data_IF_363111306568
#
_entry.id   IF_363111306568
#
_cell.length_a   1.000
_cell.length_b   1.000
_cell.length_c   1.000
_cell.angle_alpha   90.00
_cell.angle_beta   90.00
_cell.angle_gamma   90.00
#
_symmetry.space_group_name_H-M   'P 1'
#
loop_
_entity.id
_entity.type
_entity.pdbx_description
1 polymer ?
#
# COMPACT_ATOMS: atom_id res chain seq x y z
N UNK A 1 -9.02 -2.24 9.82
CA UNK A 1 -7.56 -1.32 9.73
C UNK A 1 -6.14 -1.61 9.83
N UNK A 2 -5.27 -1.06 9.70
CA UNK A 2 -4.06 -1.11 9.38
C UNK A 2 -3.63 -0.82 11.05
N UNK A 3 -2.31 -1.87 11.29
CA UNK A 3 -1.83 -1.37 12.77
C UNK A 3 -0.32 -2.16 12.58
N UNK A 4 0.44 -1.50 13.63
CA UNK A 4 1.89 -2.08 13.54
C UNK A 4 2.15 -3.21 14.83
N UNK A 5 2.60 -3.83 14.27
CA UNK A 5 3.32 -4.70 16.08
C UNK A 5 4.18 -3.92 16.51
N UNK A 6 5.14 -4.27 17.53
CA UNK A 6 5.66 -3.86 18.26
C UNK A 6 5.86 -3.89 19.61
N UNK A 7 7.00 -5.00 19.68
CA UNK A 7 7.29 -6.10 20.72
C UNK A 7 7.26 -7.29 20.64
N UNK A 8 7.76 -8.50 21.33
CA UNK A 8 8.36 -9.78 20.88
C UNK A 8 7.07 -10.85 21.33
N UNK A 9 5.95 -10.29 22.04
CA UNK A 9 4.93 -11.55 22.25
C UNK A 9 4.18 -12.32 21.86
N UNK A 10 4.05 -11.83 20.27
CA UNK A 10 3.19 -12.66 19.58
C UNK A 10 4.42 -13.30 18.14
N UNK A 11 5.62 -13.49 18.76
CA UNK A 11 6.76 -14.18 17.78
C UNK A 11 6.27 -15.50 18.46
N UNK A 12 6.71 -16.50 16.67
CA UNK A 12 7.12 -16.34 15.89
C UNK A 12 6.31 -15.55 14.79
N UNK A 13 4.84 -15.91 15.45
CA UNK A 13 3.73 -15.77 14.16
C UNK A 13 3.65 -14.29 13.62
N UNK A 14 3.64 -13.20 14.47
CA UNK A 14 3.85 -11.86 14.39
C UNK A 14 5.26 -11.18 14.81
N UNK A 15 6.34 -10.91 14.19
CA UNK A 15 7.70 -10.69 14.44
C UNK A 15 7.29 -8.62 14.70
N UNK A 16 8.53 -8.68 15.63
CA UNK A 16 8.29 -6.59 15.27
C UNK A 16 8.42 -5.90 14.15
N UNK A 17 7.58 -5.21 13.97
CA UNK A 17 7.49 -4.59 12.68
C UNK A 17 6.56 -4.80 11.86
N UNK A 18 6.09 -6.00 12.05
CA UNK A 18 5.13 -6.55 11.07
C UNK A 18 3.79 -5.47 11.15
N UNK A 19 2.49 -5.71 9.52
CA UNK A 19 1.87 -4.58 10.01
C UNK A 19 0.81 -5.65 9.79
N UNK A 20 -0.73 -5.49 10.34
CA UNK A 20 -1.37 -6.02 10.31
C UNK A 20 -3.08 -5.45 9.81
N UNK A 21 -3.55 -6.13 8.89
CA UNK A 21 -5.22 -5.80 8.88
C UNK A 21 -5.98 -6.55 9.71
N UNK A 22 -6.53 -5.78 10.62
CA UNK A 22 -7.57 -5.91 11.93
C UNK A 22 -9.00 -5.64 11.15
N UNK A 23 -10.13 -6.56 11.34
CA UNK A 23 -11.34 -6.35 10.70
C UNK A 23 -12.31 -6.37 12.26
N UNK A 24 -13.04 -5.14 12.09
CA UNK A 24 -13.83 -5.42 13.39
C UNK A 24 -14.62 -5.83 13.30
N UNK A 25 -15.49 -6.24 11.92
CA UNK A 25 -16.75 -6.75 11.48
C UNK A 25 -16.34 -8.34 11.69
N UNK A 26 -15.11 -8.96 11.41
CA UNK A 26 -15.03 -10.45 11.34
C UNK A 26 -14.99 -10.83 12.82
N UNK A 27 -14.98 -9.78 14.03
CA UNK A 27 -15.87 -10.21 15.77
C UNK A 27 -16.90 -10.28 15.63
N UNK A 28 -17.89 -9.96 14.73
CA UNK A 28 -19.27 -9.89 14.61
C UNK A 28 -19.62 -11.17 13.92
N UNK A 29 -18.91 -11.99 13.71
CA UNK A 29 -18.71 -13.51 12.83
C UNK A 29 -18.27 -14.41 13.89
N UNK A 30 -18.30 -14.04 14.77
CA UNK A 30 -17.52 -14.79 16.12
C UNK A 30 -15.92 -15.07 16.21
N UNK A 31 -15.50 -15.12 17.45
CA UNK A 31 -13.93 -15.19 17.79
C UNK A 31 -13.99 -16.82 18.22
N UNK A 32 -12.79 -17.67 17.38
CA UNK A 32 -12.36 -18.94 18.01
C UNK A 32 -11.20 -18.64 18.27
N UNK A 33 -11.05 -20.42 19.11
CA UNK A 33 -9.98 -20.58 19.44
C UNK A 33 -8.76 -20.67 18.56
N UNK A 34 -8.00 -20.23 18.79
CA UNK A 34 -6.18 -19.71 17.66
C UNK A 34 -5.99 -18.31 16.87
N UNK A 35 -7.47 -17.58 17.16
CA UNK A 35 -7.95 -16.47 16.57
C UNK A 35 -6.26 -15.44 16.87
N UNK A 36 -5.78 -14.43 16.37
CA UNK A 36 -4.70 -13.16 16.52
C UNK A 36 -6.34 -12.10 16.75
N UNK A 37 -6.01 -11.31 18.13
CA UNK A 37 -6.81 -10.41 18.45
C UNK A 37 -6.31 -9.22 18.50
N UNK A 38 -7.00 -7.94 18.26
CA UNK A 38 -6.23 -6.36 18.82
C UNK A 38 -7.21 -6.14 20.28
N UNK A 39 -7.16 -6.11 21.04
CA UNK A 39 -8.02 -5.55 21.96
C UNK A 39 -6.99 -4.58 23.03
N UNK A 40 -7.88 -4.04 23.93
CA UNK A 40 -7.52 -2.75 24.82
C UNK A 40 -6.90 -3.62 26.09
N UNK A 41 -6.05 -3.40 26.67
CA UNK A 41 -5.66 -3.73 27.89
C UNK A 41 -5.90 -3.60 28.79
N UNK A 42 -6.86 -4.83 29.71
CA UNK A 42 -7.45 -4.16 31.00
C UNK A 42 -7.14 -3.47 31.98
N UNK A 43 -5.56 -3.08 31.98
CA UNK A 43 -5.07 -2.38 33.36
C UNK A 43 -4.83 -0.96 32.68
N UNK A 44 -4.88 -1.14 31.31
CA UNK A 44 -4.38 0.82 31.48
C UNK A 44 -5.00 1.27 30.01
N UNK A 45 -5.44 0.14 28.85
CA UNK A 45 -6.52 0.65 27.84
C UNK A 45 -6.03 0.64 26.62
N UNK A 46 -3.99 0.45 26.90
CA UNK A 46 -3.88 0.41 25.33
C UNK A 46 -3.65 -0.55 24.41
N UNK A 47 -3.57 -0.49 23.17
CA UNK A 47 -3.43 -1.78 22.08
C UNK A 47 -2.97 -2.79 22.27
N UNK A 48 -2.84 -4.17 22.68
CA UNK A 48 -2.08 -5.27 22.78
C UNK A 48 -3.11 -6.40 21.40
N UNK A 49 -1.54 -7.21 21.28
CA UNK A 49 -1.95 -7.86 19.81
C UNK A 49 -2.22 -9.26 20.70
N UNK A 50 -3.10 -10.32 21.13
CA UNK A 50 -3.09 -11.49 21.46
C UNK A 50 -3.87 -12.47 21.20
N UNK A 51 -3.41 -14.08 21.07
CA UNK A 51 -4.40 -15.23 20.54
C UNK A 51 -5.05 -15.65 21.55
N UNK A 52 -6.33 -15.70 21.09
CA UNK A 52 -6.94 -16.39 21.80
C UNK A 52 -7.53 -17.46 22.16
N UNK A 53 -7.32 -18.19 23.76
CA UNK A 53 -7.27 -19.90 23.83
C UNK A 53 -8.37 -20.15 23.74
N UNK A 54 -9.43 -19.35 24.91
CA UNK A 54 -10.80 -19.60 25.43
C UNK A 54 -11.74 -18.47 25.10
N UNK A 55 -12.89 -18.83 24.77
CA UNK A 55 -13.97 -17.78 24.82
C UNK A 55 -15.02 -18.10 25.73
N UNK A 56 -15.45 -17.55 26.88
CA UNK A 56 -16.87 -17.98 28.10
C UNK A 56 -17.77 -16.65 27.26
N UNK A 57 -18.68 -16.88 28.13
CA UNK A 57 -19.60 -15.42 28.48
C UNK A 57 -19.12 -14.50 28.92
N UNK A 58 -18.08 -14.26 30.39
CA UNK A 58 -17.97 -13.72 30.79
C UNK A 58 -16.85 -12.87 30.02
N UNK A 59 -15.77 -13.57 29.61
CA UNK A 59 -14.84 -12.75 28.79
C UNK A 59 -14.51 -13.83 27.69
N UNK A 60 -12.80 -13.31 26.81
CA UNK A 60 -11.97 -14.16 26.33
C UNK A 60 -10.46 -14.05 27.19
N UNK A 61 -9.95 -15.12 27.00
CA UNK A 61 -8.95 -15.21 27.75
C UNK A 61 -7.89 -15.17 26.50
N UNK A 62 -6.90 -14.95 26.78
CA UNK A 62 -5.64 -13.91 25.04
C UNK A 62 -4.52 -14.51 25.72
N UNK A 63 -3.44 -14.70 25.05
CA UNK A 63 -2.26 -15.14 25.58
C UNK A 63 -1.29 -15.02 24.00
N UNK A 64 -0.01 -14.56 24.67
CA UNK A 64 0.99 -13.93 23.39
C UNK A 64 1.51 -15.33 23.11
N UNK A 65 2.03 -15.51 21.63
CA UNK A 65 2.69 -16.72 21.57
C UNK A 65 4.17 -16.81 21.85
N UNK A 66 4.93 -15.91 22.63
CA UNK A 66 5.58 -15.78 23.12
C UNK A 66 5.54 -15.76 24.78
N UNK A 67 5.44 -17.15 25.52
CA UNK A 67 5.28 -17.19 27.00
C UNK A 67 6.16 -15.65 27.96
N UNK A 68 7.51 -16.16 27.38
CA UNK A 68 8.53 -15.44 27.91
C UNK A 68 8.74 -14.04 27.87
N UNK A 69 7.73 -13.57 26.84
CA UNK A 69 8.08 -12.14 26.24
C UNK A 69 6.72 -11.51 26.25
N UNK A 70 5.42 -12.05 27.23
CA UNK A 70 4.23 -11.73 27.10
C UNK A 70 3.87 -11.61 28.55
N UNK A 71 3.10 -10.29 28.51
CA UNK A 71 2.17 -10.23 29.73
C UNK A 71 0.86 -10.19 28.85
N UNK A 72 0.03 -10.94 29.54
CA UNK A 72 -1.43 -11.62 28.85
C UNK A 72 -2.53 -11.86 29.96
N UNK A 73 -3.42 -12.61 29.74
CA UNK A 73 -4.63 -13.41 30.23
C UNK A 73 -3.81 -13.83 31.72
N UNK A 74 -3.30 -14.86 31.68
CA UNK A 74 -2.18 -15.39 32.53
C UNK A 74 -2.27 -14.82 34.18
N UNK A 75 -1.88 -13.21 33.35
CA UNK A 75 -1.45 -12.25 34.92
C UNK A 75 -2.34 -11.45 35.19
N UNK A 76 -3.56 -10.99 33.98
CA UNK A 76 -4.46 -9.95 34.32
C UNK A 76 -5.81 -10.59 33.86
N UNK A 77 -6.37 -11.71 33.85
CA UNK A 77 -7.07 -12.69 34.08
C UNK A 77 -8.15 -12.17 32.80
N UNK A 78 -9.49 -12.22 32.38
CA UNK A 78 -10.32 -12.51 31.28
C UNK A 78 -10.36 -10.61 30.76
N UNK A 79 -10.04 -11.05 29.61
CA UNK A 79 -10.31 -9.79 28.62
C UNK A 79 -12.27 -9.60 28.09
N UNK A 80 -12.91 -8.63 29.10
CA UNK A 80 -14.01 -8.00 27.98
C UNK A 80 -14.60 -8.06 26.91
N UNK A 81 -15.52 -8.58 26.39
CA UNK A 81 -15.54 -8.84 24.76
C UNK A 81 -15.77 -7.51 24.06
N UNK A 82 -16.09 -6.80 24.86
CA UNK A 82 -16.26 -4.93 24.46
C UNK A 82 -14.79 -4.90 24.67
N UNK A 83 -13.60 -5.04 25.22
CA UNK A 83 -12.45 -4.40 24.64
C UNK A 83 -11.83 -5.13 23.65
N UNK A 84 -12.70 -5.84 22.84
CA UNK A 84 -12.03 -6.27 21.65
C UNK A 84 -12.07 -6.06 20.17
N UNK A 85 -10.87 -4.61 19.57
CA UNK A 85 -11.18 -3.64 18.77
C UNK A 85 -11.33 -4.84 17.38
N UNK A 86 -10.87 -5.58 16.96
CA UNK A 86 -11.04 -6.55 15.84
C UNK A 86 -9.52 -7.69 15.62
N UNK A 87 -10.62 -8.47 15.03
CA UNK A 87 -9.80 -9.84 14.68
C UNK A 87 -8.21 -9.58 13.65
N UNK A 88 -7.23 -10.07 13.53
CA UNK A 88 -6.30 -9.97 12.63
C UNK A 88 -6.22 -10.77 11.93
N UNK A 89 -6.59 -10.23 10.36
CA UNK A 89 -6.74 -11.26 9.12
C UNK A 89 -5.71 -11.34 8.13
N UNK A 90 -4.53 -10.26 7.99
CA UNK A 90 -3.94 -10.34 7.29
C UNK A 90 -2.17 -10.19 7.82
N UNK A 91 -1.50 -10.78 7.86
CA UNK A 91 -0.06 -10.28 8.07
C UNK A 91 0.62 -9.60 6.75
N UNK A 92 1.56 -8.56 6.88
CA UNK A 92 2.00 -7.78 5.51
C UNK A 92 3.42 -8.23 6.47
N UNK A 93 4.54 -8.70 5.58
CA UNK A 93 6.10 -8.71 5.41
C UNK A 93 6.40 -6.96 6.28
N UNK A 94 7.08 -6.90 7.14
CA UNK A 94 8.35 -5.91 7.67
C UNK A 94 8.38 -4.84 6.22
N UNK A 95 8.66 -3.96 6.16
CA UNK A 95 9.20 -3.27 4.79
C UNK A 95 9.90 -2.77 5.82
N UNK A 96 11.34 -2.29 5.54
CA UNK A 96 12.23 -1.54 5.46
C UNK A 96 13.04 -1.15 4.68
N UNK A 97 12.25 0.09 4.57
CA UNK A 97 13.80 1.45 4.15
C UNK A 97 13.79 1.91 3.00
N UNK A 98 13.22 0.90 1.53
CA UNK A 98 13.39 2.03 0.67
C UNK A 98 12.68 2.88 -0.52
N UNK A 99 11.08 3.24 -0.20
CA UNK A 99 9.97 3.42 -0.84
C UNK A 99 10.30 5.17 -1.16
N UNK A 100 10.84 5.66 -0.04
CA UNK A 100 10.57 7.19 0.26
C UNK A 100 11.45 8.04 -1.01
N UNK A 101 12.42 7.68 -1.07
CA UNK A 101 13.50 7.81 -2.09
C UNK A 101 12.85 7.61 -3.39
N UNK A 102 12.71 6.31 -3.59
CA UNK A 102 12.45 5.59 -4.76
C UNK A 102 11.16 6.77 -5.27
N UNK A 103 10.41 7.00 -4.50
CA UNK A 103 8.89 7.75 -5.42
C UNK A 103 9.62 9.05 -6.29
N UNK A 104 10.16 9.79 -6.36
CA UNK A 104 10.76 11.29 -7.13
C UNK A 104 11.41 10.74 -7.97
N UNK A 105 12.50 9.48 -7.55
CA UNK A 105 13.47 8.66 -8.75
C UNK A 105 12.54 8.27 -9.78
N UNK A 106 11.61 7.20 -9.75
CA UNK A 106 10.87 7.17 -10.55
C UNK A 106 9.60 7.78 -11.13
N UNK A 107 9.32 9.00 -10.15
CA UNK A 107 8.46 9.92 -11.26
C UNK A 107 9.27 10.63 -12.31
N UNK A 108 10.68 11.06 -12.28
CA UNK A 108 11.68 11.49 -13.08
C UNK A 108 11.66 10.70 -13.96
N UNK A 109 11.96 9.32 -14.11
CA UNK A 109 11.86 8.38 -15.30
C UNK A 109 10.11 8.50 -16.45
N UNK A 110 9.51 8.29 -15.02
CA UNK A 110 7.91 8.39 -15.73
C UNK A 110 7.67 10.17 -16.42
N UNK A 111 8.77 11.38 -16.35
CA UNK A 111 8.53 12.59 -16.67
C UNK A 111 9.23 12.59 -17.88
N UNK A 112 10.67 12.28 -17.76
CA UNK A 112 11.24 11.55 -19.17
C UNK A 112 10.78 11.37 -19.74
N UNK A 113 9.96 10.10 -19.92
CA UNK A 113 9.39 9.44 -20.96
C UNK A 113 8.37 9.73 -21.41
N UNK A 114 7.39 10.47 -20.54
CA UNK A 114 6.09 11.56 -21.21
C UNK A 114 6.71 12.54 -21.67
N UNK A 115 7.65 13.26 -21.37
CA UNK A 115 7.82 14.75 -21.97
C UNK A 115 8.77 14.44 -23.52
N UNK A 116 9.46 12.73 -23.55
CA UNK A 116 10.21 12.36 -25.26
C UNK A 116 8.82 12.19 -25.64
N UNK A 117 7.94 11.68 -25.34
CA UNK A 117 6.65 11.51 -26.41
C UNK A 117 5.91 12.83 -26.75
N UNK A 118 5.50 13.30 -25.63
CA UNK A 118 4.97 14.86 -26.17
C UNK A 118 5.80 15.18 -26.69
N UNK A 119 7.05 15.52 -26.86
CA UNK A 119 7.96 16.32 -27.81
C UNK A 119 7.59 15.69 -29.50
N UNK A 120 7.74 14.39 -29.70
CA UNK A 120 7.32 13.77 -30.56
C UNK A 120 6.19 13.64 -31.75
N UNK A 121 4.85 13.61 -30.66
CA UNK A 121 3.67 14.48 -30.94
C UNK A 121 4.06 15.80 -31.87
N UNK A 122 4.54 16.67 -31.21
CA UNK A 122 4.41 17.95 -31.57
C UNK A 122 5.39 18.12 -32.61
N UNK A 123 6.43 17.43 -33.00
CA UNK A 123 7.83 17.27 -34.22
C UNK A 123 6.73 16.69 -35.14
N UNK A 124 6.01 16.12 -35.36
CA UNK A 124 4.99 14.94 -36.27
C UNK A 124 6.43 13.63 -36.51
N UNK A 125 7.35 13.24 -35.81
CA UNK A 125 8.17 12.36 -35.75
C UNK A 125 7.64 11.04 -35.38
N UNK A 126 8.20 10.38 -36.53
CA UNK A 126 7.79 8.75 -36.05
C UNK A 126 9.02 8.33 -34.70
N UNK A 127 7.67 7.46 -34.03
CA UNK A 127 8.38 7.01 -32.72
C UNK A 127 9.40 5.92 -33.31
N UNK A 128 10.50 5.90 -32.96
CA UNK A 128 11.51 4.40 -33.15
C UNK A 128 11.34 3.54 -32.05
N UNK A 129 9.62 2.54 -32.20
CA UNK A 129 9.41 1.37 -31.72
C UNK A 129 9.77 0.38 -32.35
N UNK A 130 10.29 -0.62 -31.68
CA UNK A 130 10.85 -1.43 -32.61
C UNK A 130 10.31 -3.02 -33.80
N UNK A 131 11.20 -3.67 -34.20
CA UNK A 131 10.75 -4.25 -35.28
C UNK A 131 10.20 -5.63 -35.18
N UNK A 132 9.85 -5.82 -33.86
CA UNK A 132 9.02 -7.38 -33.58
C UNK A 132 7.76 -7.15 -33.62
N UNK A 133 6.31 -8.20 -34.65
CA UNK A 133 5.44 -8.33 -34.73
C UNK A 133 4.86 -8.20 -33.80
N UNK A 134 3.55 -7.31 -33.53
CA UNK A 134 2.78 -6.36 -32.43
C UNK A 134 3.12 -5.82 -31.75
N UNK A 135 4.28 -4.99 -31.64
CA UNK A 135 4.66 -3.52 -31.26
C UNK A 135 5.00 -2.60 -31.84
N UNK A 136 3.74 -1.65 -31.90
CA UNK A 136 3.56 -0.60 -32.88
C UNK A 136 3.16 0.50 -31.92
N UNK A 137 3.93 1.45 -31.82
CA UNK A 137 3.76 2.89 -31.01
C UNK A 137 2.46 3.91 -32.38
N UNK A 138 2.70 3.34 -33.17
CA UNK A 138 1.93 4.31 -34.18
C UNK A 138 0.65 4.01 -34.12
N UNK A 139 0.19 2.66 -34.24
CA UNK A 139 -1.10 2.29 -34.01
C UNK A 139 -1.71 3.06 -32.80
N UNK A 140 -1.07 2.84 -31.96
CA UNK A 140 -1.10 3.43 -30.21
C UNK A 140 -1.70 4.87 -30.18
N UNK A 141 -0.18 5.64 -30.53
CA UNK A 141 -0.18 7.08 -30.10
C UNK A 141 -0.76 7.28 -31.42
N UNK A 142 -1.08 7.16 -32.22
CA UNK A 142 -2.49 7.47 -33.22
C UNK A 142 -3.98 7.41 -33.64
N UNK A 143 -4.54 6.31 -32.47
CA UNK A 143 -5.61 6.20 -31.96
C UNK A 143 -6.29 7.28 -31.34
N UNK A 144 -7.81 7.10 -31.66
CA UNK A 144 -8.46 7.86 -30.90
C UNK A 144 -8.01 8.06 -28.98
N UNK A 145 -7.59 6.99 -28.94
CA UNK A 145 -7.26 6.99 -27.40
C UNK A 145 -6.20 7.54 -26.67
N UNK A 146 -5.30 8.46 -28.19
CA UNK A 146 -4.25 8.71 -27.56
C UNK A 146 -4.34 10.58 -27.10
N UNK A 147 -5.56 10.62 -27.58
CA UNK A 147 -6.05 12.24 -26.74
C UNK A 147 -7.75 12.30 -26.06
N UNK A 148 -7.60 12.76 -25.16
CA UNK A 148 -8.97 13.30 -24.38
C UNK A 148 -8.70 14.55 -24.60
N UNK A 149 -10.56 14.66 -24.88
CA UNK A 149 -11.29 16.11 -25.31
C UNK A 149 -9.99 17.02 -26.20
N UNK A 150 -9.08 16.95 -27.23
CA UNK A 150 -8.20 16.96 -27.90
C UNK A 150 -6.87 17.60 -27.34
N UNK A 151 -6.79 16.90 -26.31
CA UNK A 151 -4.93 17.06 -25.40
C UNK A 151 -4.43 15.26 -25.38
N UNK A 152 -3.21 16.19 -26.13
CA UNK A 152 -2.80 14.50 -25.98
C UNK A 152 -2.13 13.72 -24.66
N UNK A 153 -2.38 12.73 -24.55
CA UNK A 153 -2.14 11.93 -23.51
C UNK A 153 -1.09 11.73 -22.83
N UNK A 154 0.06 11.86 -23.71
CA UNK A 154 1.39 12.19 -24.03
C UNK A 154 1.58 13.33 -22.70
N UNK A 155 1.53 14.21 -23.17
CA UNK A 155 0.83 15.87 -22.35
C UNK A 155 0.13 15.64 -20.44
N UNK A 156 -0.83 14.89 -20.76
CA UNK A 156 -1.67 14.81 -19.46
C UNK A 156 -0.67 13.52 -18.43
N UNK A 157 0.18 12.80 -19.28
CA UNK A 157 1.09 12.14 -18.38
C UNK A 157 2.31 12.86 -17.86
N UNK A 158 2.85 14.01 -18.32
CA UNK A 158 4.31 14.47 -18.30
C UNK A 158 3.27 15.70 -17.50
N UNK A 159 1.95 16.03 -17.37
CA UNK A 159 1.76 16.96 -16.45
C UNK A 159 1.36 16.13 -15.11
N UNK A 160 1.17 14.48 -15.13
CA UNK A 160 0.87 13.81 -14.01
C UNK A 160 2.06 13.31 -13.38
N UNK A 161 3.08 12.82 -14.17
CA UNK A 161 4.62 12.97 -13.61
C UNK A 161 5.03 13.73 -12.62
N UNK A 162 5.04 15.74 -13.45
CA UNK A 162 5.62 16.30 -12.53
C UNK A 162 4.78 16.47 -11.38
N UNK A 163 3.75 16.39 -11.69
CA UNK A 163 2.92 16.61 -9.93
C UNK A 163 3.21 15.77 -8.92
N UNK A 164 3.23 14.60 -9.45
CA UNK A 164 4.13 13.59 -8.49
C UNK A 164 5.41 13.98 -7.74
N UNK A 165 6.35 14.12 -8.86
CA UNK A 165 7.51 14.71 -8.51
C UNK A 165 7.18 15.97 -7.82
N UNK A 166 7.02 17.19 -7.80
CA UNK A 166 6.85 17.94 -6.60
C UNK A 166 6.45 17.75 -5.45
N UNK A 167 5.14 17.41 -5.61
CA UNK A 167 4.71 16.44 -4.50
C UNK A 167 5.45 14.76 -3.66
N UNK A 168 6.07 14.41 -4.33
CA UNK A 168 6.87 13.54 -3.32
C UNK A 168 8.17 14.38 -3.28
N UNK A 169 8.67 15.32 -3.42
CA UNK A 169 9.88 16.09 -2.97
C UNK A 169 9.75 16.93 -1.55
N UNK A 170 8.09 17.31 -2.06
CA UNK A 170 7.37 18.22 -0.93
C UNK A 170 7.30 16.98 0.52
N UNK A 171 6.85 15.68 -0.28
CA UNK A 171 6.53 14.96 1.01
C UNK A 171 7.95 15.02 2.16
N UNK A 172 9.33 14.53 1.25
CA UNK A 172 10.27 14.46 1.62
C UNK A 172 10.90 15.30 2.66
N UNK A 173 10.28 16.73 2.31
CA UNK A 173 10.62 17.53 3.01
C UNK A 173 10.08 17.78 4.32
N UNK A 174 8.34 17.91 4.16
CA UNK A 174 7.88 18.45 5.20
C UNK A 174 7.10 16.70 6.34
N UNK A 175 7.27 15.69 4.98
CA UNK A 175 7.10 14.32 5.88
C UNK A 175 5.40 14.61 6.51
N UNK A 176 4.41 15.35 6.10
CA UNK A 176 3.28 15.51 6.56
C UNK A 176 2.40 14.40 5.92
N UNK A 177 1.28 14.07 6.61
CA UNK A 177 0.70 12.74 6.49
C UNK A 177 -0.42 12.81 5.33
N UNK A 178 -1.04 14.28 5.45
CA UNK A 178 -1.95 14.87 4.18
C UNK A 178 -0.95 14.88 2.68
N UNK A 179 0.42 15.22 2.53
CA UNK A 179 0.87 14.81 1.49
C UNK A 179 0.76 13.74 1.14
N UNK A 180 1.14 12.64 2.16
CA UNK A 180 1.10 11.14 1.70
C UNK A 180 -0.18 10.78 0.74
N UNK A 181 -1.19 11.08 2.02
CA UNK A 181 -2.67 10.40 1.17
C UNK A 181 -3.23 11.48 0.07
N UNK A 182 -2.53 12.43 -0.01
CA UNK A 182 -2.39 13.39 -1.42
C UNK A 182 -1.98 12.61 -2.76
N UNK A 183 -0.61 12.05 -2.53
CA UNK A 183 0.05 11.50 -3.25
C UNK A 183 -0.10 9.99 -3.67
N UNK A 184 -1.01 9.37 -2.87
CA UNK A 184 -1.54 8.27 -2.62
C UNK A 184 -3.00 8.37 -3.81
N UNK A 185 -3.75 8.97 -3.54
CA UNK A 185 -4.68 9.61 -4.56
C UNK A 185 -4.44 9.80 -5.75
N UNK A 186 -3.68 10.66 -5.96
CA UNK A 186 -3.04 11.46 -7.53
C UNK A 186 -2.61 9.80 -8.01
N UNK A 187 -1.59 8.89 -7.59
CA UNK A 187 -0.81 7.57 -8.28
C UNK A 187 -2.28 6.41 -7.96
N UNK A 188 -3.44 6.26 -7.40
CA UNK A 188 -4.27 5.94 -7.96
C UNK A 188 -5.21 6.25 -8.91
N UNK A 189 -5.39 7.63 -9.44
CA UNK A 189 -6.12 7.64 -10.37
C UNK A 189 -5.08 7.73 -11.68
N UNK A 190 -3.84 7.44 -11.39
CA UNK A 190 -2.57 7.43 -12.94
C UNK A 190 -1.95 5.71 -12.58
N UNK A 191 -2.97 5.21 -11.47
CA UNK A 191 -2.86 3.39 -11.30
C UNK A 191 -4.16 3.00 -12.39
N UNK A 192 -5.06 3.32 -12.34
CA UNK A 192 -6.69 2.98 -12.63
C UNK A 192 -6.71 3.45 -14.05
N UNK A 193 -5.59 4.60 -14.68
CA UNK A 193 -5.98 5.13 -16.24
C UNK A 193 -5.09 4.22 -16.66
N UNK A 194 -3.89 3.67 -16.19
CA UNK A 194 -2.64 2.70 -16.24
C UNK A 194 -3.88 1.47 -16.84
N UNK A 195 -4.44 1.06 -16.28
CA UNK A 195 -5.01 -0.12 -16.32
C UNK A 195 -6.32 -0.26 -17.48
N UNK A 196 -6.88 1.19 -17.60
CA UNK A 196 -7.56 1.27 -18.76
C UNK A 196 -7.21 1.37 -20.10
N UNK A 197 -5.58 1.82 -20.23
CA UNK A 197 -5.00 2.15 -21.45
C UNK A 197 -4.30 0.77 -21.61
N UNK A 198 -4.18 -0.09 -20.91
CA UNK A 198 -3.57 -1.68 -20.95
C UNK A 198 -4.37 -2.28 -21.53
N UNK A 199 -5.80 -2.44 -20.87
CA UNK A 199 -7.27 -3.04 -21.76
C UNK A 199 -7.43 -2.35 -23.19
N UNK A 200 -7.55 -1.35 -23.74
CA UNK A 200 -7.57 -0.51 -24.52
C UNK A 200 -6.23 -1.44 -25.51
N UNK A 201 -5.07 -1.13 -25.66
CA UNK A 201 -3.84 -1.99 -25.97
C UNK A 201 -4.34 -3.12 -26.33
N UNK A 202 -4.56 -4.18 -25.32
CA UNK A 202 -4.62 -5.86 -25.04
C UNK A 202 -5.46 -6.17 -26.51
N UNK A 203 -6.81 -5.48 -26.11
CA UNK A 203 -8.19 -6.42 -26.48
C UNK A 203 -8.85 -5.49 -27.78
N UNK A 204 -8.57 -3.99 -27.69
CA UNK A 204 -9.06 -3.11 -28.47
C UNK A 204 -8.31 -2.97 -30.13
N UNK A 205 -6.76 -2.34 -29.18
CA UNK A 205 -5.76 -2.04 -30.89
C UNK A 205 -5.00 -3.55 -30.96
N UNK A 206 -5.36 -4.70 -30.16
CA UNK A 206 -4.39 -6.01 -30.37
C UNK A 206 -2.92 -5.45 -30.68
N UNK A 207 -2.49 -3.87 -30.37
CA UNK A 207 -0.97 -3.60 -30.61
C UNK A 207 -0.07 -3.30 -29.10
N UNK A 208 0.74 -3.48 -28.66
CA UNK A 208 1.62 -2.61 -27.77
C UNK A 208 2.57 -1.44 -28.25
N UNK A 209 2.61 -0.51 -26.97
CA UNK A 209 3.51 0.53 -27.79
C UNK A 209 4.09 0.45 -25.69
N UNK A 210 5.91 0.14 -26.07
CA UNK A 210 6.52 0.06 -25.00
C UNK A 210 6.74 1.20 -24.09
N UNK A 211 6.49 2.86 -24.20
CA UNK A 211 6.65 3.75 -23.87
C UNK A 211 5.52 3.81 -23.01
N UNK A 212 4.06 3.40 -23.41
CA UNK A 212 3.03 3.08 -22.60
C UNK A 212 2.81 2.11 -21.28
N UNK A 213 3.86 0.93 -21.42
CA UNK A 213 3.85 -0.36 -21.29
C UNK A 213 4.86 0.10 -19.44
N UNK A 214 6.39 1.58 -20.33
CA UNK A 214 7.10 2.11 -19.20
C UNK A 214 6.39 2.81 -18.67
N UNK A 215 5.67 3.69 -18.50
CA UNK A 215 4.81 4.16 -18.39
C UNK A 215 3.61 3.87 -17.01
N UNK A 216 2.62 2.46 -17.56
CA UNK A 216 2.11 1.68 -16.65
C UNK A 216 2.66 1.03 -15.93
N UNK A 217 4.24 0.38 -16.30
CA UNK A 217 4.78 -0.37 -15.12
C UNK A 217 5.05 0.86 -13.76
N UNK A 218 5.97 2.23 -14.28
CA UNK A 218 6.05 3.08 -13.34
C UNK A 218 4.87 3.46 -12.34
N UNK A 219 4.11 4.02 -12.98
CA UNK A 219 2.86 4.32 -12.32
C UNK A 219 2.21 3.08 -11.30
N UNK A 220 1.97 1.69 -11.56
CA UNK A 220 2.03 0.42 -10.58
C UNK A 220 3.01 0.53 -9.66
N UNK A 221 4.31 0.82 -10.25
CA UNK A 221 5.50 0.49 -8.83
C UNK A 221 5.12 2.23 -8.03
N UNK A 222 4.82 3.11 -8.14
CA UNK A 222 4.41 4.20 -7.44
C UNK A 222 2.89 3.79 -6.67
N UNK A 223 2.21 3.49 -7.06
CA UNK A 223 0.85 3.10 -6.50
C UNK A 223 1.23 2.39 -5.48
N UNK A 224 1.99 0.90 -5.94
CA UNK A 224 1.91 -0.25 -5.04
C UNK A 224 3.35 0.62 -3.63
N UNK A 225 4.08 1.24 -4.34
CA UNK A 225 5.22 1.73 -2.98
C UNK A 225 4.30 2.90 -1.84
N UNK A 226 3.52 3.71 -2.60
CA UNK A 226 2.70 4.20 -1.43
C UNK A 226 1.41 3.79 -0.26
N UNK A 227 1.11 3.09 -1.45
CA UNK A 227 0.02 1.79 -0.38
C UNK A 227 0.99 1.12 0.66
N UNK A 228 1.90 0.72 0.42
CA UNK A 228 2.92 0.14 1.53
C UNK A 228 2.86 0.65 2.90
N UNK A 229 3.17 2.56 2.29
CA UNK A 229 3.88 3.57 2.85
C UNK A 229 2.87 3.68 3.63
N UNK A 230 1.26 3.80 3.43
CA UNK A 230 0.25 4.25 4.14
C UNK A 230 0.32 3.27 4.97
N UNK A 231 -0.01 1.76 4.73
CA UNK A 231 -0.35 0.70 5.55
C UNK A 231 0.67 0.40 6.64
N UNK A 232 2.03 1.28 6.64
CA UNK A 232 3.37 0.88 7.62
C UNK A 232 2.65 1.89 8.85
N UNK A 233 2.34 3.25 8.56
CA UNK A 233 2.15 4.02 9.09
C UNK A 233 0.76 4.09 10.02
N UNK A 234 0.40 2.64 10.11
CA UNK A 234 -1.37 2.42 10.46
C UNK A 234 -0.98 2.58 12.48
N UNK A 235 -2.08 2.28 13.06
CA UNK A 235 -2.17 2.54 14.82
C UNK A 235 -1.00 1.74 15.44
N UNK A 236 0.31 2.17 15.97
CA UNK A 236 0.71 0.93 16.54
C UNK A 236 0.15 0.40 17.87
N UNK A 237 0.45 -0.52 17.67
CA UNK A 237 -0.16 -1.95 18.96
C UNK A 237 1.47 -2.03 19.56
N UNK A 238 1.16 -1.47 21.19
CA UNK A 238 2.43 -1.72 21.95
C UNK A 238 2.15 -3.40 22.26
N UNK A 239 2.68 -3.75 22.43
CA UNK A 239 3.01 -5.63 22.62
C UNK A 239 4.00 -5.78 24.09
N UNK A 240 3.79 -5.43 25.13
CA UNK A 240 4.31 -5.75 26.43
C UNK A 240 5.35 -6.81 26.04
N UNK A 241 6.99 -6.60 26.02
CA UNK A 241 7.93 -7.64 26.77
C UNK A 241 7.60 -7.47 28.50
N UNK A 242 7.64 -8.25 29.10
CA UNK A 242 8.15 -8.42 30.70
C UNK A 242 9.16 -7.36 30.26
N UNK A 243 8.79 -6.26 31.39
CA UNK A 243 9.68 -5.28 31.79
C UNK A 243 10.81 -6.39 32.42
N UNK A 244 11.92 -6.59 32.12
CA UNK A 244 13.03 -7.23 32.88
C UNK A 244 13.22 -6.42 34.37
N UNK A 245 12.64 -7.74 35.24
CA UNK A 245 13.25 -7.49 36.57
C UNK A 245 14.44 -7.64 36.95
#
# INVERSE_FOLDING_TARGET
MFYKVVGKSMEPAYKDGSVLWVSKSAVKFGLRSGDAVVALDPRDRRLILKRVTKVSKEGIFLEGDNSTQSTDSRTFGLVPKGNIIGKAMVKFPQWKGWPDKAVPALALLGLIDASYLTFKHFEGGEVACGIIPGVDCDVVLGSMYSEIFGIPLSLLGALYYLTVLVLGIAYLKRRKNVLLQLLFGVTAIGFLTSLYLIYIQAFVLNAYCPFCMISALTSTILFVSLWVMTISRGKVIIDESKKNE
#
